data_IF_015672096756
#
_entry.id   IF_015672096756
#
_cell.length_a   1.000
_cell.length_b   1.000
_cell.length_c   1.000
_cell.angle_alpha   90.00
_cell.angle_beta   90.00
_cell.angle_gamma   90.00
#
_symmetry.space_group_name_H-M   'P 1'
#
loop_
_entity.id
_entity.type
_entity.pdbx_description
1 polymer ?
#
# COMPACT_ATOMS: atom_id res chain seq x y z
N UNK A 1 0.38 -51.58 -46.93
CA UNK A 1 0.57 -52.62 -45.57
C UNK A 1 1.16 -52.34 -44.90
N UNK A 2 1.42 -51.66 -43.70
CA UNK A 2 2.36 -52.34 -42.40
C UNK A 2 1.92 -51.40 -41.65
N UNK A 3 1.17 -52.71 -40.67
CA UNK A 3 1.49 -52.81 -39.54
C UNK A 3 2.33 -52.95 -38.14
N UNK A 4 1.68 -51.17 -37.64
CA UNK A 4 2.46 -51.54 -36.22
C UNK A 4 1.31 -51.33 -35.21
N UNK A 5 0.64 -52.51 -34.33
CA UNK A 5 0.08 -52.61 -32.97
C UNK A 5 1.79 -52.39 -32.39
N UNK A 6 1.34 -51.70 -31.22
CA UNK A 6 0.58 -51.74 -30.11
C UNK A 6 1.80 -50.98 -28.67
N UNK A 7 1.47 -49.85 -27.93
CA UNK A 7 0.93 -50.29 -26.28
C UNK A 7 0.51 -49.49 -25.73
N UNK A 8 -0.45 -49.78 -24.98
CA UNK A 8 -1.18 -48.86 -24.38
C UNK A 8 -0.48 -49.20 -22.78
N UNK A 9 -0.31 -48.05 -21.94
CA UNK A 9 0.07 -48.13 -20.57
C UNK A 9 -0.89 -47.04 -19.96
N UNK A 10 -1.21 -47.69 -19.12
CA UNK A 10 -2.07 -46.86 -17.85
C UNK A 10 -1.33 -46.25 -17.16
N UNK A 11 -1.46 -45.33 -17.08
CA UNK A 11 -0.71 -44.89 -15.09
C UNK A 11 -1.39 -43.54 -14.65
N UNK A 12 -2.45 -44.36 -13.88
CA UNK A 12 -3.39 -43.01 -12.90
C UNK A 12 -1.95 -42.67 -11.57
N UNK A 13 -1.77 -41.63 -12.25
CA UNK A 13 -1.50 -40.75 -11.37
C UNK A 13 -2.67 -39.54 -10.82
N UNK A 14 -2.73 -40.18 -9.82
CA UNK A 14 -3.89 -39.11 -9.32
C UNK A 14 -2.51 -37.73 -8.59
N UNK A 15 -2.78 -37.03 -9.27
CA UNK A 15 -2.63 -35.99 -9.07
C UNK A 15 -2.57 -35.74 -7.92
N UNK A 16 -2.11 -35.54 -6.32
CA UNK A 16 -2.74 -35.55 -5.08
C UNK A 16 -2.82 -34.07 -5.41
N UNK A 17 -3.88 -33.83 -5.14
CA UNK A 17 -4.15 -32.05 -4.78
C UNK A 17 -3.29 -31.89 -3.42
N UNK A 18 -1.96 -30.99 -3.84
CA UNK A 18 -1.40 -30.05 -2.77
C UNK A 18 -2.28 -29.71 -2.49
N UNK A 19 -3.30 -29.42 -1.16
CA UNK A 19 -3.89 -28.45 -0.26
C UNK A 19 -2.49 -27.31 -0.64
N UNK A 20 -3.22 -25.97 -1.18
CA UNK A 20 -1.95 -25.27 -1.38
C UNK A 20 -2.53 -24.77 -0.01
N UNK A 21 -1.51 -24.70 1.06
CA UNK A 21 -1.18 -24.49 2.33
C UNK A 21 -1.18 -22.95 1.44
N UNK A 22 -2.09 -22.07 1.92
CA UNK A 22 -1.80 -20.44 2.22
C UNK A 22 -0.56 -20.15 2.72
N UNK A 23 0.50 -19.63 1.32
CA UNK A 23 1.56 -19.43 2.12
C UNK A 23 1.80 -18.40 3.30
N UNK A 24 1.69 -18.77 4.34
CA UNK A 24 2.32 -17.65 5.87
C UNK A 24 3.06 -16.91 4.75
N UNK A 25 2.41 -15.49 4.54
CA UNK A 25 3.25 -14.59 4.62
C UNK A 25 4.45 -14.09 5.72
N UNK A 26 5.87 -13.84 4.98
CA UNK A 26 6.79 -13.51 5.77
C UNK A 26 6.99 -12.10 6.27
N UNK A 27 7.48 -11.77 7.35
CA UNK A 27 7.64 -10.27 7.65
C UNK A 27 8.46 -9.88 6.40
N UNK A 28 9.87 -10.64 5.71
CA UNK A 28 10.54 -10.58 4.74
C UNK A 28 9.63 -9.94 3.23
N UNK A 29 8.99 -10.91 3.10
CA UNK A 29 7.88 -10.71 1.41
C UNK A 29 6.89 -9.50 2.21
N UNK A 30 6.59 -8.86 3.59
CA UNK A 30 5.73 -7.85 3.37
C UNK A 30 6.36 -6.73 3.21
N UNK A 31 7.85 -6.65 3.89
CA UNK A 31 8.72 -5.64 3.80
C UNK A 31 9.16 -5.34 1.79
N UNK A 32 9.35 -6.72 1.24
CA UNK A 32 9.29 -5.96 0.13
C UNK A 32 8.45 -5.83 -0.39
N UNK A 33 7.06 -6.38 -0.34
CA UNK A 33 5.67 -5.80 -1.17
C UNK A 33 5.99 -4.43 -1.08
N UNK A 34 6.16 -3.74 0.83
CA UNK A 34 6.41 -2.21 1.39
C UNK A 34 6.73 -1.26 0.16
N UNK A 35 8.40 -1.98 -0.24
CA UNK A 35 9.58 -1.25 -0.77
C UNK A 35 8.69 -1.09 -2.81
N UNK A 36 8.29 -2.79 -3.40
CA UNK A 36 7.55 -2.42 -4.53
C UNK A 36 6.39 -1.11 -4.73
N UNK A 37 5.80 -1.37 -3.84
CA UNK A 37 4.46 -0.48 -3.44
C UNK A 37 5.58 1.28 -3.54
N UNK A 38 6.00 1.38 -2.68
CA UNK A 38 6.57 2.80 -2.85
C UNK A 38 7.36 3.20 -4.48
N UNK A 39 8.28 1.98 -4.84
CA UNK A 39 8.78 2.09 -6.36
C UNK A 39 8.14 2.30 -7.06
N UNK A 40 6.37 1.86 -6.95
CA UNK A 40 5.67 2.08 -7.82
C UNK A 40 4.87 3.32 -7.99
N UNK A 41 4.79 4.14 -6.75
CA UNK A 41 4.59 5.29 -6.28
C UNK A 41 5.59 6.06 -6.90
N UNK A 42 7.14 6.43 -7.00
CA UNK A 42 7.65 7.09 -7.64
C UNK A 42 7.98 6.90 -9.33
N UNK A 43 7.29 5.91 -9.83
CA UNK A 43 7.14 5.66 -11.14
C UNK A 43 6.29 6.38 -11.62
N UNK A 44 4.74 6.04 -10.94
CA UNK A 44 3.38 6.83 -11.33
C UNK A 44 3.67 8.23 -11.05
N UNK A 45 4.71 9.25 -9.96
CA UNK A 45 4.84 10.06 -9.41
C UNK A 45 5.55 11.08 -11.08
N UNK A 46 6.68 10.05 -11.41
CA UNK A 46 6.88 11.00 -12.69
C UNK A 46 6.24 10.64 -14.09
N UNK A 47 5.47 9.53 -14.12
CA UNK A 47 4.38 9.70 -15.28
C UNK A 47 3.51 10.85 -15.16
N UNK A 48 2.76 10.74 -14.18
CA UNK A 48 2.21 11.97 -14.16
C UNK A 48 2.58 13.48 -14.38
N UNK A 49 3.81 13.39 -14.21
CA UNK A 49 4.33 14.79 -14.42
C UNK A 49 5.06 15.05 -15.78
N UNK A 50 5.31 13.80 -16.40
CA UNK A 50 5.90 13.62 -17.72
C UNK A 50 4.38 13.78 -18.13
N UNK A 51 3.30 13.63 -17.96
CA UNK A 51 1.88 14.09 -18.81
C UNK A 51 1.56 15.18 -18.93
N UNK A 52 1.88 16.08 -17.49
CA UNK A 52 1.28 17.37 -17.28
C UNK A 52 2.30 18.27 -17.67
N UNK A 53 3.53 18.49 -18.41
CA UNK A 53 4.58 18.50 -19.05
C UNK A 53 4.08 18.59 -20.57
N UNK A 54 3.61 17.74 -20.94
CA UNK A 54 2.78 17.15 -22.47
C UNK A 54 1.66 18.15 -22.64
N UNK A 55 0.56 17.98 -21.54
CA UNK A 55 -0.78 18.71 -21.49
C UNK A 55 -0.39 20.47 -21.55
N UNK A 56 0.41 21.50 -20.88
CA UNK A 56 1.42 21.89 -20.56
C UNK A 56 1.78 22.63 -21.94
N UNK A 57 2.36 21.56 -22.81
CA UNK A 57 2.82 22.27 -24.00
C UNK A 57 1.71 22.09 -25.18
N UNK A 58 0.53 21.07 -25.25
CA UNK A 58 -0.34 21.02 -25.67
C UNK A 58 -0.95 22.58 -25.30
N UNK A 59 -1.46 22.72 -24.32
CA UNK A 59 -2.59 24.24 -24.34
C UNK A 59 -1.23 25.51 -24.55
N UNK A 60 -0.17 25.20 -24.52
CA UNK A 60 0.85 26.59 -25.18
C UNK A 60 -0.10 26.62 -26.50
N UNK A 61 0.35 25.55 -27.13
CA UNK A 61 0.14 25.34 -28.66
C UNK A 61 -1.52 25.96 -28.99
N UNK A 62 -2.15 25.38 -28.76
CA UNK A 62 -3.56 25.64 -28.70
C UNK A 62 -4.04 26.91 -28.68
N UNK A 63 -3.11 27.82 -27.78
CA UNK A 63 -3.17 28.81 -26.99
C UNK A 63 -2.55 29.86 -29.09
N UNK A 64 -1.84 29.33 -29.00
CA UNK A 64 -1.10 29.91 -30.02
C UNK A 64 -1.88 29.77 -31.36
N UNK A 65 -2.67 28.65 -31.88
CA UNK A 65 -3.26 27.77 -32.65
C UNK A 65 -4.81 29.45 -32.67
N UNK A 66 -4.85 29.76 -31.51
CA UNK A 66 -6.06 31.02 -31.45
C UNK A 66 -6.50 31.37 -29.95
N UNK A 67 -7.48 32.17 -29.78
CA UNK A 67 -8.23 32.73 -28.89
C UNK A 67 -8.93 31.92 -27.63
N UNK A 68 -8.15 31.50 -26.68
CA UNK A 68 -8.67 30.90 -25.54
C UNK A 68 -10.46 30.74 -25.29
N UNK A 69 -10.61 32.26 -24.97
CA UNK A 69 -12.06 32.57 -24.72
C UNK A 69 -12.37 33.12 -26.01
N UNK A 70 -13.67 32.84 -26.29
CA UNK A 70 -14.18 33.15 -27.51
C UNK A 70 -16.35 33.28 -27.55
N UNK A 71 -16.51 33.89 -27.96
CA UNK A 71 -18.08 33.47 -27.67
C UNK A 71 -18.68 32.06 -28.02
N UNK A 72 -17.64 32.12 -29.01
CA UNK A 72 -17.84 30.24 -30.09
C UNK A 72 -17.38 29.21 -29.31
N UNK A 73 -16.62 29.47 -28.22
CA UNK A 73 -15.99 28.50 -27.48
C UNK A 73 -16.34 28.26 -25.90
N UNK A 74 -16.76 29.35 -25.22
CA UNK A 74 -17.02 29.15 -24.29
C UNK A 74 -17.63 28.27 -23.73
N UNK A 75 -18.62 27.40 -23.97
CA UNK A 75 -19.39 25.85 -24.07
C UNK A 75 -18.15 24.53 -23.41
N UNK A 76 -16.87 24.74 -24.51
CA UNK A 76 -16.03 23.89 -23.99
C UNK A 76 -14.97 24.13 -23.24
N UNK A 77 -14.98 25.35 -22.32
CA UNK A 77 -14.09 25.91 -21.09
C UNK A 77 -14.64 25.06 -19.81
N UNK A 78 -15.02 23.70 -19.98
CA UNK A 78 -16.15 22.62 -18.92
C UNK A 78 -14.96 21.61 -19.03
N UNK A 79 -14.43 20.99 -20.51
CA UNK A 79 -13.52 20.50 -20.73
C UNK A 79 -12.11 19.93 -20.40
N UNK A 80 -11.77 21.47 -20.14
CA UNK A 80 -9.83 21.81 -19.84
C UNK A 80 -10.30 21.36 -17.91
N UNK A 81 -11.13 22.04 -17.28
CA UNK A 81 -11.30 21.36 -15.72
C UNK A 81 -11.62 20.08 -15.34
N UNK A 82 -10.40 19.13 -15.56
CA UNK A 82 -10.43 17.90 -15.93
C UNK A 82 -8.94 17.67 -16.00
N UNK A 83 -9.33 16.11 -16.56
CA UNK A 83 -7.89 15.51 -17.08
C UNK A 83 -6.94 16.25 -17.73
N UNK A 84 -7.57 17.10 -18.47
CA UNK A 84 -6.53 18.42 -19.70
C UNK A 84 -6.25 19.26 -19.06
N UNK A 85 -6.12 19.55 -17.87
CA UNK A 85 -5.83 20.63 -17.44
C UNK A 85 -4.49 20.12 -16.12
N UNK A 86 -4.42 19.16 -16.54
CA UNK A 86 -2.72 18.60 -15.40
C UNK A 86 -3.16 18.11 -14.17
N UNK A 87 -2.99 17.73 -13.38
CA UNK A 87 -2.84 17.47 -11.92
C UNK A 87 -1.81 18.77 -11.24
N UNK A 88 -1.71 19.58 -10.26
CA UNK A 88 -1.27 20.02 -9.47
C UNK A 88 -0.64 18.93 -8.82
N UNK A 89 0.33 18.82 -9.03
CA UNK A 89 1.56 17.72 -8.40
C UNK A 89 2.39 18.43 -6.90
N UNK A 90 2.13 17.36 -5.99
CA UNK A 90 3.10 18.34 -4.91
C UNK A 90 4.39 18.06 -5.02
N UNK A 91 5.96 18.86 -4.57
CA UNK A 91 6.85 18.35 -4.50
C UNK A 91 6.96 16.70 -4.55
N UNK A 92 8.13 16.14 -4.91
CA UNK A 92 8.26 14.33 -4.71
C UNK A 92 8.67 14.33 -3.99
N UNK A 93 9.25 15.20 -2.68
CA UNK A 93 9.44 14.47 -1.13
C UNK A 93 8.22 14.50 -0.39
N UNK A 94 7.10 15.40 -0.60
CA UNK A 94 6.18 15.20 0.22
C UNK A 94 5.13 14.46 -0.68
N UNK A 95 5.36 14.10 -1.52
CA UNK A 95 4.19 13.60 -2.16
C UNK A 95 5.17 11.81 -1.67
N UNK A 96 6.02 11.30 -2.21
CA UNK A 96 6.65 10.01 -1.31
C UNK A 96 6.71 9.94 0.23
N UNK A 97 6.82 11.52 0.57
CA UNK A 97 6.35 11.09 2.52
C UNK A 97 5.13 10.28 2.71
N UNK A 98 3.76 11.20 1.83
CA UNK A 98 2.56 11.04 1.68
C UNK A 98 2.21 9.63 1.22
N UNK A 99 3.41 8.63 0.42
CA UNK A 99 2.74 7.78 -0.33
C UNK A 99 3.80 6.74 1.24
N UNK A 100 4.59 6.74 1.54
CA UNK A 100 5.32 6.17 2.69
C UNK A 100 4.32 5.95 3.73
N UNK A 101 3.81 7.20 4.49
CA UNK A 101 2.64 7.23 5.49
C UNK A 101 1.84 6.31 5.19
N UNK A 102 1.18 6.40 4.03
CA UNK A 102 -0.41 5.22 3.89
C UNK A 102 0.25 4.14 3.74
N UNK A 103 1.06 3.69 2.91
CA UNK A 103 2.00 2.15 2.83
C UNK A 103 1.95 1.78 4.39
N UNK A 104 3.09 2.64 5.34
CA UNK A 104 3.14 2.21 6.43
C UNK A 104 2.27 2.07 7.23
N UNK A 105 1.24 2.89 7.18
CA UNK A 105 0.09 2.66 7.98
C UNK A 105 -0.87 1.33 7.87
N UNK A 106 -1.34 1.06 6.45
CA UNK A 106 -1.52 -0.43 5.60
C UNK A 106 -0.96 -1.91 6.46
N UNK A 107 0.38 -1.01 6.31
CA UNK A 107 0.97 -2.38 6.79
C UNK A 107 1.36 -2.89 8.12
N UNK A 108 1.31 -1.47 8.95
CA UNK A 108 1.27 -1.83 10.34
C UNK A 108 -0.48 -3.02 10.50
N UNK A 109 -1.38 -1.85 10.41
CA UNK A 109 -2.62 -2.54 10.79
C UNK A 109 -2.66 -4.12 10.41
N UNK A 110 -2.20 -4.20 9.31
CA UNK A 110 -2.22 -5.53 9.05
C UNK A 110 -1.13 -6.75 9.67
N UNK A 111 0.16 -6.26 10.17
CA UNK A 111 0.91 -6.93 10.83
C UNK A 111 0.33 -7.16 12.33
N UNK A 112 -0.54 -6.19 12.66
CA UNK A 112 -0.89 -5.87 14.66
C UNK A 112 -2.26 -7.18 14.07
N UNK A 113 -3.28 -7.39 13.06
CA UNK A 113 -3.95 -8.18 12.98
C UNK A 113 -3.44 -9.75 12.57
N UNK A 114 -2.45 -10.16 11.65
CA UNK A 114 -1.62 -11.16 11.50
C UNK A 114 -1.36 -11.85 12.03
N UNK A 115 -0.80 -11.15 13.61
CA UNK A 115 0.40 -11.62 14.74
C UNK A 115 -0.84 -11.54 15.97
N UNK A 116 -2.15 -10.66 15.88
CA UNK A 116 -2.94 -10.93 17.30
C UNK A 116 -2.15 -9.79 18.12
N UNK A 117 -1.45 -9.27 17.86
CA UNK A 117 -0.60 -8.35 18.79
C UNK A 117 -1.48 -7.39 19.73
N UNK A 118 -2.76 -6.91 19.30
CA UNK A 118 -3.87 -6.21 20.08
C UNK A 118 -4.21 -7.32 21.39
N UNK A 119 -4.25 -8.16 21.27
CA UNK A 119 -4.82 -9.34 22.28
C UNK A 119 -3.55 -9.11 23.48
N UNK A 120 -2.59 -8.53 23.15
CA UNK A 120 -1.59 -8.18 24.20
C UNK A 120 -1.74 -6.92 24.95
N UNK A 121 -2.07 -6.25 23.78
CA UNK A 121 -2.83 -4.48 24.08
C UNK A 121 -3.81 -4.26 25.36
N UNK A 122 -3.87 -3.81 26.04
CA UNK A 122 -5.41 -2.94 26.82
C UNK A 122 -5.63 -2.03 26.04
N UNK A 123 -6.53 -0.95 26.60
CA UNK A 123 -7.55 -0.08 25.73
C UNK A 123 -6.23 1.42 25.67
N UNK A 124 -5.28 1.84 27.00
CA UNK A 124 -4.68 2.64 26.68
C UNK A 124 -3.33 1.58 25.37
N UNK A 125 -3.32 1.08 25.82
CA UNK A 125 -1.79 0.60 24.64
C UNK A 125 -2.06 0.80 23.09
N UNK A 126 -3.54 0.29 23.05
CA UNK A 126 -4.24 0.63 21.38
C UNK A 126 -3.73 1.93 20.88
N UNK A 127 -4.76 2.81 21.96
CA UNK A 127 -5.35 4.30 21.12
C UNK A 127 -3.56 5.02 21.37
N UNK A 128 -2.67 4.69 22.38
CA UNK A 128 -1.39 5.27 21.81
C UNK A 128 -0.70 3.93 20.71
N UNK A 129 -0.79 3.31 20.41
CA UNK A 129 -0.30 2.43 18.90
C UNK A 129 -0.86 3.42 17.57
N UNK A 130 -2.19 2.98 18.05
CA UNK A 130 -3.63 3.98 16.99
C UNK A 130 -3.31 5.29 16.26
N UNK A 131 -2.99 5.85 17.97
CA UNK A 131 -2.50 7.48 17.32
C UNK A 131 -1.04 7.11 17.04
N UNK A 132 0.01 6.92 17.41
CA UNK A 132 1.26 6.56 16.85
C UNK A 132 1.64 6.59 14.95
N UNK A 133 0.61 5.45 14.99
CA UNK A 133 0.06 5.41 13.22
C UNK A 133 -0.61 6.50 12.47
N UNK A 134 -1.36 7.29 13.51
CA UNK A 134 -1.90 8.07 12.53
C UNK A 134 -0.86 9.22 12.26
N UNK A 135 0.18 9.85 13.23
CA UNK A 135 1.03 11.45 13.45
C UNK A 135 2.04 10.64 12.95
N UNK A 136 2.90 9.22 12.83
CA UNK A 136 4.25 8.76 12.21
C UNK A 136 4.32 7.62 12.32
N UNK A 137 3.85 7.18 11.94
CA UNK A 137 3.96 5.17 11.65
C UNK A 137 5.77 5.24 11.44
N UNK A 138 5.80 4.11 12.22
CA UNK A 138 7.37 3.78 12.24
C UNK A 138 7.15 3.50 11.17
N UNK A 139 9.23 3.55 10.03
CA UNK A 139 8.85 3.00 9.06
C UNK A 139 9.02 1.16 9.21
N UNK A 140 7.92 0.53 8.31
CA UNK A 140 8.27 -1.14 8.18
C UNK A 140 9.36 -1.30 7.21
N UNK A 141 10.43 -2.02 8.20
CA UNK A 141 11.33 -2.69 8.27
C UNK A 141 11.36 -3.86 8.72
N UNK A 142 12.43 -5.16 8.61
CA UNK A 142 12.59 -5.74 9.34
C UNK A 142 12.71 -5.80 10.70
N UNK A 143 13.68 -4.99 10.98
CA UNK A 143 14.72 -4.86 12.63
C UNK A 143 13.08 -3.91 13.00
N UNK A 144 12.57 -3.08 12.31
CA UNK A 144 11.67 -1.77 13.26
C UNK A 144 10.55 -3.03 13.83
N UNK A 145 9.84 -4.14 12.54
CA UNK A 145 9.30 -4.70 13.27
C UNK A 145 9.67 -5.47 14.22
N UNK A 146 10.37 -6.10 14.00
CA UNK A 146 11.03 -6.76 15.62
C UNK A 146 11.29 -6.13 16.81
N UNK A 147 11.87 -5.02 17.04
CA UNK A 147 12.14 -3.64 17.73
C UNK A 147 10.98 -3.45 18.39
N UNK A 148 9.47 -3.56 17.46
CA UNK A 148 8.13 -3.32 18.11
C UNK A 148 7.56 -4.17 19.10
N UNK A 149 7.39 -5.26 17.99
CA UNK A 149 7.06 -6.30 18.88
C UNK A 149 7.71 -7.32 19.87
N UNK A 150 9.35 -6.68 20.24
CA UNK A 150 10.38 -6.85 21.33
C UNK A 150 9.52 -6.37 22.36
N UNK A 151 9.22 -4.81 22.28
CA UNK A 151 8.96 -4.02 22.83
C UNK A 151 7.61 -4.38 23.76
N UNK A 152 6.47 -4.53 22.87
CA UNK A 152 5.15 -5.06 23.21
C UNK A 152 5.43 -6.54 23.90
N UNK A 153 6.37 -7.57 23.70
CA UNK A 153 6.17 -8.72 24.12
C UNK A 153 6.92 -8.16 25.97
N UNK A 154 7.97 -7.40 25.96
CA UNK A 154 9.12 -6.83 27.07
C UNK A 154 7.72 -6.41 28.32
N UNK A 155 6.45 -5.47 27.73
CA UNK A 155 5.68 -4.28 28.21
C UNK A 155 3.96 -5.57 28.50
N UNK A 156 4.55 -6.59 28.15
CA UNK A 156 2.92 -7.32 28.14
C UNK A 156 2.89 -7.64 29.75
N UNK A 157 3.40 -7.60 30.94
CA UNK A 157 3.20 -7.70 32.18
C UNK A 157 2.44 -6.59 32.95
N UNK A 158 3.44 -5.77 32.53
CA UNK A 158 2.76 -4.39 33.02
C UNK A 158 1.38 -3.83 31.98
N UNK A 159 0.94 -4.29 31.27
CA UNK A 159 -0.18 -3.71 30.15
C UNK A 159 -1.18 -4.96 30.58
N UNK A 160 -1.05 -6.34 31.09
CA UNK A 160 -2.16 -7.07 31.70
C UNK A 160 -2.49 -6.43 33.08
N UNK A 161 -1.26 -6.04 34.07
CA UNK A 161 -1.55 -5.17 35.45
C UNK A 161 -2.94 -3.78 35.25
N UNK A 162 -2.39 -3.16 34.23
CA UNK A 162 -2.84 -1.83 33.88
C UNK A 162 -5.04 -2.12 33.57
N UNK A 163 -4.33 -3.31 32.68
CA UNK A 163 -6.12 -4.06 32.17
C UNK A 163 -6.71 -4.20 32.79
N UNK A 164 -6.26 -5.18 33.74
CA UNK A 164 -7.49 -4.74 35.11
C UNK A 164 -7.29 -3.98 35.81
N UNK A 165 -6.41 -3.38 36.34
CA UNK A 165 -7.32 -1.99 37.25
C UNK A 165 -7.95 -1.32 36.40
N UNK A 166 -7.75 -1.31 35.14
CA UNK A 166 -9.02 -0.29 34.41
C UNK A 166 -10.35 -1.00 34.78
N UNK A 167 -10.52 -2.72 34.20
CA UNK A 167 -11.53 -2.92 34.50
C UNK A 167 -12.35 -2.81 35.43
N UNK A 168 -11.56 -2.80 36.80
CA UNK A 168 -12.21 -2.97 38.53
C UNK A 168 -11.99 -1.31 38.81
N UNK A 169 -11.52 -0.10 37.99
CA UNK A 169 -11.67 1.55 38.27
C UNK A 169 -12.94 1.96 37.36
N UNK A 170 -13.88 1.03 37.38
CA UNK A 170 -15.02 1.66 36.59
C UNK A 170 -16.19 1.33 37.73
#
# INVERSE_FOLDING_TARGET
>A
MTQHQTEFKPEDEKQGETTQLVPRTTVTQICARRRNALALYEKAYTAIDLSNIALRDAAKEAQAAGPVVSRFNHHTRGDDVGWLGGNKLPELEKFMESARRIVDNDVWAHIIELTGLERLMDKTAKDQFAKQLQDNPPEVSEENIEATLRQLGADQDMIFKRGIAECFSR
#
